data_IF_436654452342
#
_entry.id   IF_436654452342
#
_cell.length_a   1.000
_cell.length_b   1.000
_cell.length_c   1.000
_cell.angle_alpha   90.00
_cell.angle_beta   90.00
_cell.angle_gamma   90.00
#
_symmetry.space_group_name_H-M   'P 1'
#
loop_
_entity.id
_entity.type
_entity.pdbx_description
1 polymer ?
#
# COMPACT_ATOMS: atom_id res chain seq x y z
N UNK A 1 9.42 8.04 -2.65
CA UNK A 1 7.91 7.92 -2.94
C UNK A 1 7.34 6.55 -3.70
N UNK A 2 6.72 5.37 -3.60
CA UNK A 2 6.04 4.52 -4.65
C UNK A 2 5.89 5.56 -6.21
N UNK A 3 7.42 4.91 -7.16
CA UNK A 3 7.72 5.91 -7.92
C UNK A 3 6.36 5.53 -9.19
N UNK A 4 6.06 6.27 -9.29
CA UNK A 4 4.72 6.36 -10.32
C UNK A 4 5.45 6.09 -11.72
N UNK A 5 4.57 5.49 -12.68
CA UNK A 5 4.91 5.06 -13.88
C UNK A 5 4.66 5.80 -14.77
N UNK A 6 5.19 6.42 -15.76
CA UNK A 6 4.82 7.00 -17.05
C UNK A 6 3.58 6.86 -17.40
N UNK A 7 2.39 7.36 -17.45
CA UNK A 7 0.82 7.36 -18.01
C UNK A 7 0.35 6.59 -16.96
N UNK A 8 0.52 6.49 -15.54
CA UNK A 8 -0.74 5.72 -14.22
C UNK A 8 -1.02 6.93 -14.37
N UNK A 9 -2.30 6.77 -13.91
CA UNK A 9 -3.39 7.81 -13.33
C UNK A 9 -3.93 7.24 -12.18
N UNK A 10 -4.66 8.00 -11.06
CA UNK A 10 -5.07 7.61 -9.75
C UNK A 10 -6.19 8.70 -9.42
N UNK A 11 -7.21 8.47 -8.77
CA UNK A 11 -7.92 9.01 -8.39
C UNK A 11 -8.13 8.92 -7.05
N UNK A 12 -8.42 10.34 -5.86
CA UNK A 12 -8.37 10.56 -4.81
C UNK A 12 -6.89 11.60 -4.69
N UNK A 13 -6.97 11.51 -3.32
CA UNK A 13 -5.49 12.29 -2.99
C UNK A 13 -4.22 11.53 -2.43
N UNK A 14 -3.42 11.99 -2.46
CA UNK A 14 -2.26 10.71 -2.07
C UNK A 14 -2.14 11.39 -0.33
N UNK A 15 -1.92 10.14 0.48
CA UNK A 15 -1.80 10.39 1.91
C UNK A 15 0.01 9.74 1.76
N UNK A 16 0.37 10.48 2.62
CA UNK A 16 2.03 9.47 3.54
C UNK A 16 2.03 10.18 4.79
N UNK A 17 2.69 9.36 5.78
CA UNK A 17 2.65 9.28 7.11
C UNK A 17 4.34 8.80 7.42
N UNK A 18 4.83 9.37 8.35
CA UNK A 18 5.82 8.75 8.75
C UNK A 18 5.25 7.36 10.38
N UNK A 19 6.50 6.83 9.73
CA UNK A 19 6.50 5.45 10.52
C UNK A 19 7.80 5.39 11.16
N UNK A 20 8.76 5.91 11.14
CA UNK A 20 9.87 6.82 12.12
C UNK A 20 10.36 8.24 12.71
N UNK A 21 10.87 8.12 13.72
CA UNK A 21 10.77 9.84 13.86
C UNK A 21 11.03 10.59 13.11
N UNK A 22 12.57 10.04 12.47
CA UNK A 22 13.10 10.51 11.02
C UNK A 22 12.36 10.87 10.08
N UNK A 23 11.31 9.93 9.59
CA UNK A 23 10.59 10.06 8.47
C UNK A 23 11.35 9.87 7.60
N UNK A 24 12.48 8.78 7.79
CA UNK A 24 13.11 7.83 6.86
C UNK A 24 12.15 6.95 6.04
N UNK A 25 11.20 6.00 7.34
CA UNK A 25 10.71 5.45 7.17
C UNK A 25 8.77 5.68 6.40
N UNK A 26 8.36 5.61 5.63
CA UNK A 26 7.18 6.36 5.87
C UNK A 26 6.30 5.04 4.88
N UNK A 27 4.56 5.26 6.07
CA UNK A 27 3.63 4.71 4.88
C UNK A 27 2.79 5.58 3.90
N UNK A 28 2.69 5.31 2.39
CA UNK A 28 1.97 5.90 1.69
C UNK A 28 0.51 5.59 1.18
N UNK A 29 -0.56 5.78 0.88
CA UNK A 29 -1.55 5.54 -0.24
C UNK A 29 -1.80 6.48 -1.17
N UNK A 30 -2.23 5.34 -2.03
CA UNK A 30 -3.02 6.00 -3.11
C UNK A 30 -4.30 5.37 -3.45
N UNK A 31 -5.28 6.28 -3.18
CA UNK A 31 -7.04 5.48 -2.77
C UNK A 31 -7.58 4.56 -3.91
N UNK A 32 -7.11 5.10 -5.22
CA UNK A 32 -7.61 4.58 -6.31
C UNK A 32 -6.62 4.62 -7.40
N UNK A 33 -5.22 3.03 -7.87
CA UNK A 33 -4.40 3.25 -8.51
C UNK A 33 -5.03 1.96 -9.67
N UNK A 34 -3.98 1.60 -10.14
CA UNK A 34 -3.98 0.56 -10.84
C UNK A 34 -5.17 1.24 -12.48
N UNK A 35 -5.26 2.27 -12.73
CA UNK A 35 -6.59 2.78 -13.81
C UNK A 35 -6.16 1.93 -15.32
N UNK A 36 -4.77 1.85 -15.37
CA UNK A 36 -4.69 1.86 -16.76
C UNK A 36 -4.98 -0.12 -17.01
N UNK A 37 -4.62 -0.91 -15.89
CA UNK A 37 -4.91 -2.36 -16.21
C UNK A 37 -6.59 -2.30 -15.25
N UNK A 38 -7.16 -1.08 -15.48
CA UNK A 38 -9.11 -1.50 -15.30
C UNK A 38 -9.03 -2.03 -14.03
N UNK A 39 -8.25 -2.58 -13.17
CA UNK A 39 -8.21 -3.05 -12.06
C UNK A 39 -8.87 -1.95 -11.06
N UNK A 40 -8.36 -1.22 -10.40
CA UNK A 40 -9.06 0.19 -9.67
C UNK A 40 -8.55 -0.62 -7.81
N UNK A 41 -8.44 0.44 -7.39
CA UNK A 41 -8.53 0.20 -5.92
C UNK A 41 -7.25 0.57 -4.88
N UNK A 42 -7.64 0.75 -3.67
CA UNK A 42 -6.24 1.12 -2.88
C UNK A 42 -5.26 0.74 -3.20
N UNK A 43 -4.13 1.23 -3.62
CA UNK A 43 -2.49 0.67 -3.36
C UNK A 43 -1.39 1.47 -2.48
N UNK A 44 -1.56 0.74 -1.47
CA UNK A 44 -0.52 1.61 0.03
C UNK A 44 0.71 0.41 0.17
N UNK A 45 1.70 1.27 1.11
CA UNK A 45 2.58 0.02 1.43
C UNK A 45 3.57 1.01 2.15
N UNK A 46 5.10 0.81 2.38
CA UNK A 46 6.39 1.46 2.66
C UNK A 46 7.20 1.25 2.49
N UNK A 47 7.68 2.82 2.32
CA UNK A 47 8.78 3.02 1.53
C UNK A 47 9.94 3.50 2.64
N UNK A 48 11.52 2.61 2.39
CA UNK A 48 12.73 3.41 3.28
C UNK A 48 13.38 4.58 2.13
N UNK A 49 13.40 5.78 2.51
CA UNK A 49 13.85 7.11 1.79
C UNK A 49 13.44 7.10 0.70
N UNK A 50 12.40 7.04 0.22
CA UNK A 50 11.93 6.59 -1.20
C UNK A 50 11.62 6.10 -1.91
N UNK A 51 12.06 4.63 -1.40
CA UNK A 51 12.22 3.54 -2.51
C UNK A 51 11.29 2.53 -1.55
N UNK A 52 10.23 1.75 -2.42
CA UNK A 52 9.08 1.23 -2.06
C UNK A 52 9.81 0.04 -1.99
N UNK A 53 9.73 -0.47 -0.76
CA UNK A 53 9.83 -1.67 0.03
C UNK A 53 8.87 -2.81 -0.11
N UNK A 54 7.70 -2.39 0.45
CA UNK A 54 6.56 -3.33 0.12
C UNK A 54 5.16 -2.50 0.05
N UNK A 55 4.37 -3.39 -1.41
CA UNK A 55 3.33 -2.77 -1.43
C UNK A 55 1.87 -3.82 -1.39
N UNK A 56 1.32 -3.28 -1.10
CA UNK A 56 -0.33 -4.08 -1.03
C UNK A 56 -1.41 -2.98 -1.72
N UNK A 57 -1.93 -4.08 -2.69
CA UNK A 57 -2.88 -3.78 -3.86
C UNK A 57 -4.19 -4.52 -3.47
N UNK A 58 -5.02 -3.70 -2.83
CA UNK A 58 -6.23 -4.51 -2.24
C UNK A 58 -7.63 -4.21 -3.29
N UNK A 59 -7.43 -4.79 -4.19
CA UNK A 59 -8.37 -5.07 -5.32
C UNK A 59 -9.55 -6.08 -5.63
N UNK A 60 -9.80 -6.10 -4.61
CA UNK A 60 -10.60 -7.69 -4.22
C UNK A 60 -10.70 -9.03 -4.88
N UNK A 61 -11.02 -9.59 -5.70
CA UNK A 61 -10.97 -10.98 -5.99
C UNK A 61 -9.41 -10.73 -6.56
N UNK A 62 -8.91 -9.79 -7.40
CA UNK A 62 -7.87 -9.56 -7.80
C UNK A 62 -7.04 -9.03 -7.17
N UNK A 63 -6.65 -8.52 -5.79
CA UNK A 63 -5.66 -7.62 -4.86
C UNK A 63 -4.83 -9.04 -5.11
N UNK A 64 -3.47 -8.31 -4.56
CA UNK A 64 -2.36 -9.02 -4.30
C UNK A 64 -1.20 -8.36 -3.56
N UNK A 65 -0.09 -8.70 -2.77
CA UNK A 65 0.94 -8.02 -2.62
C UNK A 65 2.37 -8.24 -2.96
N UNK A 66 3.35 -6.98 -2.45
CA UNK A 66 4.58 -7.42 -3.27
C UNK A 66 5.71 -7.15 -1.49
N UNK A 67 6.66 -8.05 -1.68
CA UNK A 67 7.48 -8.31 -0.41
C UNK A 67 8.59 -8.54 -0.96
N UNK A 68 10.13 -8.08 -0.26
CA UNK A 68 11.55 -8.57 -0.50
C UNK A 68 12.06 -7.24 -1.40
N UNK A 69 11.16 -6.13 -1.34
CA UNK A 69 11.98 -4.45 -1.93
C UNK A 69 11.01 -4.54 -3.49
N UNK A 70 9.58 -3.96 -3.27
CA UNK A 70 9.17 -3.97 -5.24
C UNK A 70 9.63 -3.22 -5.84
N UNK A 71 11.22 -1.83 -5.58
CA UNK A 71 11.96 -1.41 -6.58
C UNK A 71 12.59 -2.19 -7.09
N UNK A 72 12.96 -2.86 -5.91
CA UNK A 72 14.39 -4.00 -5.99
C UNK A 72 13.95 -5.05 -7.17
N UNK A 73 12.95 -5.73 -6.74
CA UNK A 73 12.62 -6.92 -7.51
C UNK A 73 11.88 -6.82 -8.58
N UNK A 74 10.87 -5.55 -8.67
CA UNK A 74 10.24 -5.15 -9.87
C UNK A 74 8.44 -5.88 -9.52
N UNK A 75 7.71 -5.91 -10.15
CA UNK A 75 6.35 -6.79 -10.02
C UNK A 75 6.34 -7.83 -9.97
N UNK A 76 6.93 -8.79 -10.91
CA UNK A 76 6.85 -10.09 -11.18
C UNK A 76 7.75 -10.95 -9.81
N UNK A 77 8.90 -10.70 -9.49
CA UNK A 77 9.99 -10.77 -8.59
C UNK A 77 9.72 -10.47 -7.36
N UNK A 78 8.42 -9.94 -6.92
CA UNK A 78 8.00 -9.75 -5.63
C UNK A 78 6.72 -9.62 -5.02
N UNK A 79 5.78 -10.44 -6.51
CA UNK A 79 4.40 -11.13 -6.37
C UNK A 79 3.99 -11.93 -5.13
N UNK A 80 3.13 -11.43 -4.70
CA UNK A 80 2.73 -12.53 -3.57
C UNK A 80 1.02 -12.06 -3.26
N UNK A 81 0.04 -13.47 -3.46
CA UNK A 81 -0.96 -13.43 -2.98
C UNK A 81 -1.74 -13.05 -1.99
N UNK A 82 -2.51 -12.27 -1.65
CA UNK A 82 -2.76 -12.70 -0.32
C UNK A 82 -4.01 -14.13 0.23
N UNK A 83 -3.80 -14.23 1.58
CA UNK A 83 -4.65 -15.52 1.71
C UNK A 83 -5.95 -16.04 1.43
N UNK A 84 -6.18 -17.19 1.32
CA UNK A 84 -7.95 -17.64 0.35
C UNK A 84 -8.75 -17.11 1.21
N UNK A 85 -8.74 -16.61 2.01
CA UNK A 85 -10.00 -15.94 3.07
C UNK A 85 -10.11 -14.76 3.53
N UNK A 86 -8.92 -13.95 2.33
CA UNK A 86 -8.73 -12.32 2.58
C UNK A 86 -9.61 -11.98 1.04
N UNK A 87 -10.18 -11.87 0.40
CA UNK A 87 -10.98 -11.35 -0.52
C UNK A 87 -11.57 -10.38 -0.86
N UNK A 88 -12.10 -9.72 -0.18
CA UNK A 88 -12.99 -8.27 0.13
C UNK A 88 -12.20 -7.11 0.07
N UNK A 89 -11.94 -5.84 -0.65
CA UNK A 89 -11.11 -4.88 -0.32
C UNK A 89 -10.83 -4.48 1.00
N UNK A 90 -11.93 -4.48 1.71
CA UNK A 90 -11.40 -4.36 3.58
C UNK A 90 -10.96 -5.07 4.08
N UNK A 91 -11.10 -6.78 3.78
CA UNK A 91 -10.61 -7.84 4.22
C UNK A 91 -8.56 -7.36 3.84
N UNK A 92 -8.91 -6.54 3.11
CA UNK A 92 -7.34 -7.03 2.65
C UNK A 92 -6.89 -5.32 2.83
N UNK A 93 -7.29 -4.42 3.05
CA UNK A 93 -7.06 -3.30 3.86
C UNK A 93 -6.36 -3.69 5.34
N UNK A 94 -7.36 -4.53 6.05
CA UNK A 94 -7.46 -4.58 7.60
C UNK A 94 -6.12 -5.79 7.66
N UNK A 95 -6.28 -6.70 6.76
CA UNK A 95 -4.91 -7.57 6.79
C UNK A 95 -3.44 -6.98 6.40
N UNK A 96 -3.36 -6.13 5.86
CA UNK A 96 -2.41 -5.71 5.52
C UNK A 96 -1.86 -4.72 6.37
N UNK A 97 -2.60 -3.76 6.68
CA UNK A 97 -2.59 -3.32 8.16
C UNK A 97 -2.03 -4.31 9.45
N UNK A 98 -2.24 -5.08 9.12
CA UNK A 98 -2.02 -6.48 10.56
C UNK A 98 -0.52 -6.40 10.27
N UNK A 99 -0.33 -6.46 9.10
CA UNK A 99 1.53 -6.86 8.53
C UNK A 99 1.84 -6.14 8.59
N UNK A 100 1.50 -4.60 8.28
CA UNK A 100 2.85 -3.65 8.67
C UNK A 100 2.65 -3.62 10.18
N UNK A 101 2.05 -3.80 10.81
CA UNK A 101 1.97 -3.61 12.28
C UNK A 101 2.81 -4.62 12.70
N UNK A 102 2.49 -6.12 12.81
CA UNK A 102 3.14 -6.94 13.57
C UNK A 102 4.33 -7.83 12.93
N UNK A 103 4.39 -7.15 11.64
CA UNK A 103 5.74 -8.29 11.05
C UNK A 103 6.11 -6.80 10.01
N UNK A 104 6.16 -6.21 9.87
CA UNK A 104 6.73 -4.73 9.24
C UNK A 104 8.41 -4.75 9.33
N UNK A 105 8.56 -4.66 10.56
CA UNK A 105 10.07 -5.20 10.78
C UNK A 105 10.70 -5.92 10.21
N UNK A 106 10.12 -7.42 10.24
CA UNK A 106 10.87 -8.74 9.87
C UNK A 106 10.83 -8.38 8.28
N UNK A 107 9.74 -7.98 7.72
CA UNK A 107 9.16 -7.71 6.03
C UNK A 107 10.81 -6.63 5.50
N UNK A 108 10.94 -5.73 6.38
CA UNK A 108 12.15 -4.70 5.96
C UNK A 108 13.10 -5.45 6.27
N UNK A 109 13.70 -6.19 7.40
CA UNK A 109 14.85 -6.67 7.38
C UNK A 109 14.99 -7.45 6.37
N UNK A 110 14.08 -8.07 6.39
CA UNK A 110 14.12 -9.67 5.13
C UNK A 110 14.60 -8.58 3.54
N UNK A 111 13.88 -7.35 3.13
CA UNK A 111 14.30 -6.76 1.82
C UNK A 111 15.63 -6.32 1.91
N UNK A 112 15.85 -6.17 3.21
CA UNK A 112 17.35 -6.03 3.19
C UNK A 112 17.52 -4.14 3.92
N UNK A 113 16.65 -3.92 4.48
CA UNK A 113 16.45 -2.67 5.41
C UNK A 113 16.61 -2.87 6.48
N UNK A 114 17.68 -3.44 7.39
CA UNK A 114 17.63 -4.16 8.90
C UNK A 114 17.71 -2.67 9.52
N UNK A 115 18.28 -1.21 9.24
CA UNK A 115 18.08 -0.67 9.94
C UNK A 115 16.93 0.21 10.42
N UNK A 116 16.14 0.35 9.10
CA UNK A 116 14.96 1.00 9.27
C UNK A 116 14.06 0.02 9.89
N UNK A 117 13.81 -0.97 9.92
CA UNK A 117 13.47 -2.46 11.11
C UNK A 117 13.79 -2.11 11.99
N UNK A 118 14.57 -1.45 12.78
CA UNK A 118 14.96 -1.30 13.35
C UNK A 118 14.66 0.58 14.20
N UNK A 119 14.10 1.22 13.20
CA UNK A 119 13.50 2.24 13.24
C UNK A 119 12.09 2.71 13.82
N UNK A 120 11.53 1.53 13.25
CA UNK A 120 10.05 1.92 13.17
C UNK A 120 9.45 1.90 15.01
N UNK A 121 8.37 2.99 14.94
CA UNK A 121 7.48 3.29 15.92
C UNK A 121 6.26 2.56 16.09
N UNK A 122 6.28 1.91 16.84
CA UNK A 122 4.85 1.38 17.24
C UNK A 122 3.60 2.35 17.42
N UNK A 123 4.03 3.18 17.78
CA UNK A 123 2.91 4.50 17.62
C UNK A 123 2.45 5.36 16.93
N UNK A 124 3.49 5.37 16.14
CA UNK A 124 3.55 6.07 14.48
C UNK A 124 2.72 5.09 13.27
N UNK A 125 3.20 4.01 13.39
CA UNK A 125 2.84 3.31 12.88
C UNK A 125 1.43 2.86 13.08
N UNK A 126 0.77 2.61 14.42
CA UNK A 126 -0.63 2.53 14.83
C UNK A 126 -1.12 4.09 13.74
N UNK A 127 -0.63 5.51 14.42
CA UNK A 127 -1.61 6.63 13.63
C UNK A 127 -1.28 6.25 12.40
N UNK A 128 -0.16 6.17 12.20
CA UNK A 128 -0.70 5.98 10.41
C UNK A 128 -1.46 5.33 9.83
N UNK A 129 -1.68 3.79 10.15
CA UNK A 129 -2.56 3.09 9.84
C UNK A 129 -3.86 3.03 9.87
N UNK A 130 -4.74 4.20 11.20
CA UNK A 130 -5.53 5.11 11.17
C UNK A 130 -6.36 5.76 10.67
N UNK A 131 -4.75 6.97 9.66
CA UNK A 131 -4.64 7.50 9.06
C UNK A 131 -5.12 7.24 7.87
N UNK A 132 -4.63 6.06 7.09
CA UNK A 132 -4.98 5.39 5.97
C UNK A 132 -6.63 5.03 6.06
N UNK A 133 -7.04 4.42 7.51
CA UNK A 133 -8.52 4.21 7.27
C UNK A 133 -9.53 5.07 6.71
N UNK A 134 -8.80 6.51 7.70
CA UNK A 134 -9.49 7.41 7.76
C UNK A 134 -9.76 8.67 6.61
N UNK A 135 -8.62 8.44 5.63
CA UNK A 135 -8.42 9.01 4.70
C UNK A 135 -9.26 8.61 3.50
N UNK A 136 -8.87 7.14 3.59
CA UNK A 136 -10.23 6.35 2.40
C UNK A 136 -12.03 6.71 2.62
N UNK A 137 -12.13 6.73 3.88
CA UNK A 137 -13.40 7.30 4.33
C UNK A 137 -13.57 8.35 3.78
N UNK A 138 -12.94 9.56 3.86
CA UNK A 138 -13.33 11.12 3.98
C UNK A 138 -13.26 11.24 2.11
N UNK A 139 -12.74 10.35 1.37
CA UNK A 139 -12.88 10.63 0.10
C UNK A 139 -13.85 10.24 -0.70
N UNK A 140 -15.07 9.76 0.22
CA UNK A 140 -16.11 8.79 -0.41
C UNK A 140 -15.54 7.64 -1.19
N UNK A 141 -17.11 7.08 -2.08
CA UNK A 141 -16.78 5.74 -2.41
C UNK A 141 -16.31 6.36 -3.61
N UNK A 142 -14.41 6.54 -4.26
CA UNK A 142 -14.04 6.49 -5.27
C UNK A 142 -13.81 5.54 -6.37
N UNK A 143 -14.17 4.28 -5.86
CA UNK A 143 -14.20 3.16 -6.43
C UNK A 143 -15.43 2.86 -7.44
N UNK A 144 -16.66 3.75 -6.79
CA UNK A 144 -17.89 3.89 -7.40
C UNK A 144 -18.22 4.79 -8.83
N UNK A 145 -17.24 6.22 -8.07
CA UNK A 145 -16.89 6.96 -9.28
C UNK A 145 -15.90 6.35 -10.19
N UNK A 146 -14.60 5.85 -10.30
CA UNK A 146 -14.36 5.09 -11.15
C UNK A 146 -14.47 4.53 -12.00
N UNK A 147 -15.88 3.22 -11.90
CA UNK A 147 -16.48 2.82 -12.60
C UNK A 147 -17.09 3.52 -13.31
N UNK A 148 -18.30 4.28 -12.97
CA UNK A 148 -19.09 5.28 -13.23
C UNK A 148 -18.22 5.91 -14.50
N UNK A 149 -16.84 6.87 -13.75
CA UNK A 149 -16.19 7.63 -15.06
C UNK A 149 -15.63 6.64 -16.34
N UNK A 150 -15.45 5.04 -16.38
CA UNK A 150 -15.06 4.50 -16.78
C UNK A 150 -13.81 4.23 -17.27
N UNK A 151 -13.18 4.35 -15.86
CA UNK A 151 -11.47 4.43 -15.32
C UNK A 151 -11.18 2.65 -15.09
N UNK A 152 -12.46 2.63 -14.54
CA UNK A 152 -12.00 0.37 -14.00
C UNK A 152 -13.36 -0.21 -14.72
N UNK A 153 -12.98 -1.59 -14.29
CA UNK A 153 -14.37 -2.30 -14.55
C UNK A 153 -14.96 -2.55 -13.67
N UNK A 154 -16.62 -2.69 -13.86
CA UNK A 154 -17.60 -3.12 -12.45
C UNK A 154 -17.15 -4.03 -12.08
#
# INVERSE_FOLDING_TARGET
>A
MATMIDGESYLGKVLVRPLDKSGDVTMYLWPVRCLKSKMGGPTFGVDVKGEEVIRYDPHGPRGHWHKGGYDKLGAGGSHTEFPDDVRDIQGQITWALDQIKNGGAELLAEAGFADAAKSLDDELVGAASEAIINHLAEQGDLIAKAVDEGLIAA
#
